data_IF_870265928390
#
_entry.id   IF_870265928390
#
_cell.length_a   1.000
_cell.length_b   1.000
_cell.length_c   1.000
_cell.angle_alpha   90.00
_cell.angle_beta   90.00
_cell.angle_gamma   90.00
#
_symmetry.space_group_name_H-M   'P 1'
#
loop_
_entity.id
_entity.type
_entity.pdbx_description
1 polymer ?
#
# COMPACT_ATOMS: atom_id res chain seq x y z
N UNK A 1 -28.60 3.90 2.19
CA UNK A 1 -27.28 4.62 2.61
C UNK A 1 -25.93 4.02 2.61
N UNK A 2 -24.93 4.34 1.67
CA UNK A 2 -23.54 4.07 1.74
C UNK A 2 -22.90 3.73 2.72
N UNK A 3 -22.93 2.65 3.09
CA UNK A 3 -22.25 1.80 4.37
C UNK A 3 -20.23 2.14 4.14
N UNK A 4 -20.02 3.57 4.82
CA UNK A 4 -18.73 3.97 4.60
C UNK A 4 -17.75 2.67 4.43
N UNK A 5 -16.77 2.35 3.70
CA UNK A 5 -16.18 0.92 3.75
C UNK A 5 -14.86 1.39 4.01
N UNK A 6 -14.56 2.51 4.87
CA UNK A 6 -12.97 2.41 5.90
C UNK A 6 -13.00 1.35 6.58
N UNK A 7 -11.69 0.86 5.78
CA UNK A 7 -10.79 -0.04 6.62
C UNK A 7 -10.55 0.57 7.92
N UNK A 8 -10.82 0.21 9.08
CA UNK A 8 -10.73 0.92 10.52
C UNK A 8 -8.93 0.30 10.84
N UNK A 9 -8.16 1.00 9.93
CA UNK A 9 -6.47 0.32 10.24
C UNK A 9 -5.92 0.62 12.15
N UNK A 10 -7.17 1.46 13.07
CA UNK A 10 -6.76 1.63 14.18
C UNK A 10 -6.85 0.21 15.14
N UNK A 11 -7.86 -0.62 14.72
CA UNK A 11 -8.20 -1.66 15.14
C UNK A 11 -7.13 -3.23 14.91
N UNK A 12 -6.46 -2.77 14.04
CA UNK A 12 -5.43 -3.43 13.61
C UNK A 12 -3.97 -3.38 14.08
N UNK A 13 -3.16 -1.87 14.54
CA UNK A 13 -2.46 -1.51 15.24
C UNK A 13 -2.91 -1.64 16.87
N UNK A 14 -3.89 -1.41 17.14
CA UNK A 14 -4.27 -2.15 18.95
C UNK A 14 -4.17 -3.77 19.42
N UNK A 15 -4.21 -3.99 17.96
CA UNK A 15 -4.01 -5.95 18.52
C UNK A 15 -2.44 -6.24 18.44
N UNK A 16 -2.03 -5.38 17.79
CA UNK A 16 -0.08 -5.65 18.18
C UNK A 16 0.68 -5.16 19.61
N UNK A 17 -0.09 -4.32 19.99
CA UNK A 17 0.22 -3.76 21.38
C UNK A 17 1.20 -2.40 21.01
N UNK A 18 1.24 -2.43 19.89
CA UNK A 18 2.58 -1.08 19.29
C UNK A 18 1.38 0.40 18.84
N UNK A 19 1.64 1.13 20.42
CA UNK A 19 0.83 2.92 19.40
C UNK A 19 2.11 3.13 18.65
N UNK A 20 2.03 2.52 17.58
CA UNK A 20 3.01 3.44 16.65
C UNK A 20 2.43 4.54 16.06
N UNK A 21 3.04 6.11 16.17
CA UNK A 21 2.50 7.42 15.60
C UNK A 21 2.65 7.21 14.04
N UNK A 22 3.48 5.92 13.43
CA UNK A 22 3.37 5.92 11.98
C UNK A 22 2.52 5.51 11.64
N UNK A 23 1.95 6.50 10.65
CA UNK A 23 0.86 5.90 9.71
C UNK A 23 1.24 5.36 8.69
N UNK A 24 0.95 3.77 7.55
CA UNK A 24 1.11 3.33 6.91
C UNK A 24 -0.16 3.13 5.90
N UNK A 25 -0.10 2.42 4.84
CA UNK A 25 -0.94 2.99 3.35
C UNK A 25 -0.64 1.44 3.17
N UNK A 26 -1.61 1.45 2.60
CA UNK A 26 -1.86 0.19 1.37
C UNK A 26 -1.15 0.77 0.22
N UNK A 27 -0.59 0.01 -1.28
CA UNK A 27 -0.63 0.25 -2.15
C UNK A 27 -1.70 0.93 -2.77
N UNK A 28 -2.76 0.95 -2.72
CA UNK A 28 -4.22 1.79 -3.53
C UNK A 28 -4.01 3.33 -2.60
N UNK A 29 -4.00 3.34 -1.46
CA UNK A 29 -3.92 4.80 -0.63
C UNK A 29 -2.87 5.50 -1.28
N UNK A 30 -1.30 4.87 -1.30
CA UNK A 30 -0.41 5.56 -2.10
C UNK A 30 -0.55 5.65 -3.03
N UNK A 31 -1.42 5.11 -4.10
CA UNK A 31 -1.55 5.48 -5.87
C UNK A 31 -2.59 6.80 -5.41
N UNK A 32 -3.53 7.07 -4.27
CA UNK A 32 -4.22 7.84 -4.61
C UNK A 32 -3.53 9.07 -4.22
N UNK A 33 -2.67 9.27 -3.22
CA UNK A 33 -1.87 10.58 -2.34
C UNK A 33 -1.48 10.94 -3.86
N UNK A 34 -0.49 9.66 -4.72
CA UNK A 34 0.10 10.31 -5.84
C UNK A 34 -0.76 11.43 -6.95
N UNK A 35 -1.70 10.44 -7.50
CA UNK A 35 -3.13 11.32 -7.84
C UNK A 35 -3.39 12.73 -7.29
N UNK A 36 -4.45 12.54 -6.55
CA UNK A 36 -4.36 14.00 -5.79
C UNK A 36 -3.39 14.84 -5.48
N UNK A 37 -2.31 14.60 -4.77
CA UNK A 37 -1.26 15.34 -4.58
C UNK A 37 -0.42 15.75 -5.63
N UNK A 38 0.88 17.01 -5.52
CA UNK A 38 1.56 17.54 -5.81
C UNK A 38 2.78 16.62 -6.52
N UNK A 39 2.12 15.87 -7.70
CA UNK A 39 3.18 14.86 -7.87
C UNK A 39 3.17 14.95 -9.49
N UNK A 40 4.78 14.69 -10.58
CA UNK A 40 4.35 14.90 -11.87
C UNK A 40 3.58 13.87 -13.08
N UNK A 41 3.08 14.57 -13.75
CA UNK A 41 2.14 13.91 -14.63
C UNK A 41 2.40 12.49 -14.52
N UNK A 42 3.80 12.24 -15.18
CA UNK A 42 4.37 10.99 -14.99
C UNK A 42 4.17 9.88 -14.32
N UNK A 43 4.05 10.54 -12.56
CA UNK A 43 3.95 9.71 -11.25
C UNK A 43 2.20 9.49 -11.14
N UNK A 44 1.54 10.52 -11.87
CA UNK A 44 0.26 10.48 -11.77
C UNK A 44 -0.72 9.14 -12.68
N UNK A 45 0.46 9.04 -13.91
CA UNK A 45 0.26 8.34 -14.99
C UNK A 45 0.55 6.65 -14.51
N UNK A 46 1.65 6.53 -14.38
CA UNK A 46 2.24 5.49 -13.55
C UNK A 46 1.09 4.82 -12.50
N UNK A 47 1.01 5.63 -11.56
CA UNK A 47 -0.19 4.96 -10.63
C UNK A 47 -1.66 5.02 -10.87
N UNK A 48 -1.43 5.37 -12.19
CA UNK A 48 -3.80 5.35 -12.41
C UNK A 48 -3.78 4.10 -13.68
N UNK A 49 -5.28 4.24 -13.83
CA UNK A 49 -5.61 3.84 -15.48
C UNK A 49 -5.07 4.12 -16.07
N UNK A 50 -5.48 3.74 -17.51
CA UNK A 50 -4.83 4.18 -19.08
C UNK A 50 -5.89 5.73 -18.86
N UNK A 51 -7.13 5.42 -18.30
CA UNK A 51 -8.17 6.95 -18.59
C UNK A 51 -7.50 8.23 -17.33
N UNK A 52 -6.43 7.35 -16.54
CA UNK A 52 -6.14 8.51 -15.44
C UNK A 52 -7.70 8.27 -14.06
N UNK A 53 -8.35 7.86 -14.02
CA UNK A 53 -9.01 8.16 -13.08
C UNK A 53 -9.34 7.73 -11.89
N UNK A 54 -8.68 6.34 -12.37
CA UNK A 54 -9.03 5.46 -10.66
C UNK A 54 -7.60 4.85 -10.80
N UNK A 55 -7.13 4.38 -9.66
CA UNK A 55 -5.84 4.06 -8.83
C UNK A 55 -5.79 2.45 -9.72
N UNK A 56 -4.47 2.16 -10.02
CA UNK A 56 -3.69 1.18 -10.16
C UNK A 56 -2.80 0.74 -9.41
N UNK A 57 -3.04 0.07 -8.55
CA UNK A 57 -2.14 -0.79 -7.65
C UNK A 57 -0.98 -1.78 -8.27
N UNK A 58 -1.74 -2.61 -9.29
CA UNK A 58 -0.32 -3.58 -9.78
C UNK A 58 0.59 -2.68 -10.58
N UNK A 59 0.36 -1.44 -10.89
CA UNK A 59 1.71 -0.63 -11.56
C UNK A 59 2.59 -0.42 -10.65
N UNK A 60 2.16 0.11 -9.76
CA UNK A 60 3.06 0.70 -8.27
C UNK A 60 3.46 -0.35 -7.46
N UNK A 61 3.23 -1.72 -7.78
CA UNK A 61 3.76 -2.94 -6.78
C UNK A 61 4.46 -3.71 -7.64
N UNK A 62 4.56 -3.47 -9.23
CA UNK A 62 5.13 -3.15 -10.15
C UNK A 62 6.74 -2.67 -10.32
N UNK A 63 6.41 -1.57 -9.93
CA UNK A 63 7.48 -0.59 -9.94
C UNK A 63 8.32 -0.73 -8.66
N UNK A 64 7.69 -0.64 -7.42
CA UNK A 64 8.16 -1.44 -6.78
C UNK A 64 9.34 -2.64 -6.30
N UNK A 65 8.88 -3.46 -7.10
CA UNK A 65 9.54 -4.75 -7.50
C UNK A 65 10.89 -4.46 -7.99
N UNK A 66 10.76 -3.20 -9.43
CA UNK A 66 11.40 -3.44 -10.61
C UNK A 66 12.67 -2.50 -9.77
N UNK A 67 12.52 -1.72 -8.89
CA UNK A 67 13.22 -0.36 -7.92
C UNK A 67 13.72 -1.45 -6.63
N UNK A 68 13.81 -2.75 -6.78
CA UNK A 68 14.11 -3.74 -5.78
C UNK A 68 13.71 -3.68 -4.26
N UNK A 69 12.79 -2.79 -3.86
CA UNK A 69 11.60 -2.49 -2.66
C UNK A 69 10.65 -3.58 -2.19
N UNK A 70 10.72 -4.24 -3.15
CA UNK A 70 9.52 -5.71 -2.65
C UNK A 70 9.79 -7.03 -3.84
N UNK A 71 9.21 -8.30 -3.43
CA UNK A 71 9.19 -9.22 -4.25
C UNK A 71 7.77 -9.87 -4.27
N UNK A 72 7.09 -10.37 -4.98
CA UNK A 72 6.32 -11.58 -4.83
C UNK A 72 6.68 -12.44 -4.98
N UNK A 73 6.16 -13.31 -3.86
CA UNK A 73 6.37 -14.59 -3.35
C UNK A 73 4.71 -15.31 -3.68
N UNK A 74 4.98 -15.98 -4.05
CA UNK A 74 3.46 -16.58 -4.69
C UNK A 74 2.31 -15.99 -5.08
N UNK A 75 1.72 -15.19 -3.85
CA UNK A 75 0.77 -14.11 -4.10
C UNK A 75 0.58 -13.05 -3.43
N UNK A 76 1.85 -12.90 -2.28
CA UNK A 76 2.15 -11.89 -1.46
C UNK A 76 3.23 -11.04 -2.00
N UNK A 77 2.70 -9.75 -1.69
CA UNK A 77 4.01 -8.89 -1.76
C UNK A 77 4.76 -8.90 -0.70
N UNK A 78 5.41 -8.84 -0.55
CA UNK A 78 7.06 -8.85 0.87
C UNK A 78 7.56 -8.10 0.14
N UNK A 79 8.35 -6.87 1.48
CA UNK A 79 9.06 -6.27 1.60
C UNK A 79 10.69 -6.56 1.25
N UNK A 80 11.14 -6.47 0.66
CA UNK A 80 12.63 -6.69 0.65
C UNK A 80 13.51 -6.18 1.74
N UNK A 81 14.90 -6.67 1.92
CA UNK A 81 15.92 -5.60 2.87
C UNK A 81 15.75 -4.30 2.54
N UNK A 82 16.08 -3.60 1.25
CA UNK A 82 15.93 -2.44 1.01
C UNK A 82 14.45 -1.64 1.55
N UNK A 83 13.44 -2.18 1.41
CA UNK A 83 11.77 -1.97 1.43
C UNK A 83 11.48 -1.98 3.10
N UNK A 84 12.47 -2.81 3.93
CA UNK A 84 11.77 -2.84 5.26
C UNK A 84 11.50 -1.77 5.81
N UNK A 85 12.82 -0.85 5.84
CA UNK A 85 13.04 0.77 6.99
C UNK A 85 11.66 1.65 6.13
N UNK A 86 11.11 1.05 5.08
CA UNK A 86 9.45 1.75 4.44
C UNK A 86 8.42 1.03 4.56
N UNK A 87 8.65 -0.51 5.22
CA UNK A 87 7.06 -1.11 5.09
C UNK A 87 6.57 -1.58 6.68
N UNK A 88 5.69 -2.02 7.11
CA UNK A 88 5.15 -3.33 7.80
C UNK A 88 4.64 -4.31 7.00
N UNK A 89 4.31 -5.35 7.88
CA UNK A 89 3.73 -6.29 7.69
C UNK A 89 1.98 -6.32 8.24
N UNK A 90 0.87 -5.98 7.53
CA UNK A 90 -0.05 -6.28 8.73
C UNK A 90 -1.09 -7.79 7.81
N UNK A 91 -1.67 -8.05 8.97
CA UNK A 91 -2.55 -9.88 9.31
C UNK A 91 -4.16 -9.26 8.89
N UNK A 92 -4.80 -9.74 8.13
CA UNK A 92 -6.03 -9.11 8.00
C UNK A 92 -6.69 -10.17 7.49
N UNK A 93 -7.63 -10.81 8.58
CA UNK A 93 -8.34 -11.63 8.66
C UNK A 93 -9.70 -10.89 7.41
N UNK A 94 -10.29 -11.67 6.86
CA UNK A 94 -11.09 -11.62 5.37
C UNK A 94 -12.41 -12.22 6.12
N UNK A 95 -13.53 -10.50 6.35
CA UNK A 95 -14.70 -10.96 6.99
C UNK A 95 -15.64 -12.76 6.54
N UNK A 96 -15.25 -12.62 5.39
CA UNK A 96 -16.00 -13.50 4.05
C UNK A 96 -15.17 -14.93 4.27
N UNK A 97 -14.25 -15.01 4.65
CA UNK A 97 -13.58 -16.47 4.66
C UNK A 97 -12.67 -16.61 5.67
N UNK A 98 -12.41 -17.76 6.05
CA UNK A 98 -11.33 -18.08 7.44
C UNK A 98 -9.69 -17.75 7.18
N UNK A 99 -9.56 -17.21 5.81
CA UNK A 99 -8.22 -17.40 5.18
C UNK A 99 -7.49 -15.81 6.23
N UNK A 100 -6.86 -16.10 6.32
CA UNK A 100 -5.68 -14.74 6.90
C UNK A 100 -4.73 -14.47 5.47
N UNK A 101 -5.37 -12.95 5.22
CA UNK A 101 -4.64 -12.31 4.33
C UNK A 101 -3.14 -11.53 4.56
N UNK A 102 -1.75 -11.60 4.37
CA UNK A 102 -1.09 -10.78 4.53
C UNK A 102 -1.15 -9.84 3.35
N UNK A 103 -0.85 -8.38 4.02
CA UNK A 103 -0.44 -7.61 3.10
C UNK A 103 0.56 -6.38 3.59
N UNK A 104 1.38 -6.09 2.94
CA UNK A 104 2.96 -5.47 3.14
C UNK A 104 2.26 -3.92 2.41
N UNK A 105 2.24 -3.46 3.67
CA UNK A 105 1.70 -1.63 3.84
C UNK A 105 3.74 -1.07 4.14
N UNK A 106 2.89 0.41 3.55
CA UNK A 106 4.00 1.41 3.22
C UNK A 106 4.13 2.78 4.24
N UNK A 107 5.29 3.43 4.52
CA UNK A 107 4.94 4.79 5.00
C UNK A 107 5.30 5.42 3.67
N UNK A 108 4.41 7.00 3.71
CA UNK A 108 4.43 7.63 2.83
C UNK A 108 5.95 8.12 2.07
N UNK A 109 6.75 8.31 2.88
CA UNK A 109 8.22 8.67 2.79
C UNK A 109 8.39 7.58 1.15
N UNK A 110 7.70 6.55 1.23
CA UNK A 110 8.14 5.45 -0.16
C UNK A 110 8.25 6.59 -1.26
N UNK A 111 6.99 7.12 -1.43
CA UNK A 111 7.34 8.42 -2.31
C UNK A 111 7.98 8.65 -3.13
N UNK A 112 8.65 9.77 -1.83
CA UNK A 112 9.92 10.36 -2.04
C UNK A 112 11.09 9.85 -2.80
N UNK A 113 11.17 8.02 -2.33
CA UNK A 113 12.55 7.68 -2.92
C UNK A 113 12.00 7.01 -4.45
N UNK A 114 10.84 7.05 -5.35
CA UNK A 114 10.46 6.87 -6.13
C UNK A 114 10.13 7.70 -7.43
N UNK A 115 9.78 8.50 -6.72
CA UNK A 115 9.28 9.89 -7.50
C UNK A 115 9.90 11.25 -6.90
#
# INVERSE_FOLDING_TARGET
MAKDSTVDFLEIAEKKGVSTTEKYYTVTELCQIVMNGDFSAEAKKLVSTKKGDKPRPQNLNKFLQELGFQTKDEDIWKATEKGQEFSDFVQNKSRHSEKTVFHTVWKKEILNKIF
#
